data_IF_186767110247
#
_entry.id   IF_186767110247
#
_cell.length_a   1.000
_cell.length_b   1.000
_cell.length_c   1.000
_cell.angle_alpha   90.00
_cell.angle_beta   90.00
_cell.angle_gamma   90.00
#
_symmetry.space_group_name_H-M   'P 1'
#
loop_
_entity.id
_entity.type
_entity.pdbx_description
1 polymer ?
#
# COMPACT_ATOMS: atom_id res chain seq x y z
N UNK A 1 -8.50 -8.66 -17.25
CA UNK A 1 -8.22 -8.05 -17.38
C UNK A 1 -7.22 -6.75 -17.18
N UNK A 2 -7.12 -7.54 -16.87
CA UNK A 2 -6.12 -6.89 -16.48
C UNK A 2 -5.77 -5.94 -17.09
N UNK A 3 -5.63 -5.54 -17.21
CA UNK A 3 -5.29 -4.60 -17.92
C UNK A 3 -4.49 -4.02 -17.83
N UNK A 4 -5.05 -3.20 -17.18
CA UNK A 4 -4.75 -2.18 -17.04
C UNK A 4 -4.05 -1.78 -16.30
N UNK A 5 -3.12 -1.94 -15.69
CA UNK A 5 -2.32 -1.21 -14.64
C UNK A 5 -1.41 -0.63 -15.07
N UNK A 6 -0.37 -0.99 -16.15
CA UNK A 6 0.36 -0.22 -16.41
C UNK A 6 0.39 0.97 -17.11
N UNK A 7 -1.01 1.57 -17.54
CA UNK A 7 -1.26 2.64 -18.09
C UNK A 7 -1.14 4.08 -17.19
N UNK A 8 -0.88 3.64 -15.91
CA UNK A 8 -0.30 5.09 -14.78
C UNK A 8 0.68 5.69 -15.04
N UNK A 9 1.83 5.03 -15.50
CA UNK A 9 3.13 5.55 -15.73
C UNK A 9 2.79 6.44 -16.81
N UNK A 10 2.32 6.03 -18.22
CA UNK A 10 2.54 6.74 -19.76
C UNK A 10 1.66 8.13 -19.47
N UNK A 11 2.60 9.15 -19.85
CA UNK A 11 1.82 10.51 -20.35
C UNK A 11 1.37 10.11 -21.97
N UNK A 12 -0.04 11.18 -21.70
CA UNK A 12 -0.30 11.11 -23.31
C UNK A 12 0.93 11.84 -24.55
N UNK A 13 1.96 12.73 -24.04
CA UNK A 13 2.99 13.24 -24.01
C UNK A 13 4.02 12.45 -24.88
N UNK A 14 3.96 11.13 -24.53
CA UNK A 14 4.74 9.91 -25.02
C UNK A 14 6.18 9.77 -23.99
N UNK A 15 6.12 10.74 -22.79
CA UNK A 15 7.03 10.63 -21.94
C UNK A 15 6.98 9.39 -20.66
N UNK A 16 7.91 8.57 -20.34
CA UNK A 16 7.33 7.38 -19.77
C UNK A 16 7.39 8.10 -18.11
N UNK A 17 7.21 6.91 -17.27
CA UNK A 17 7.72 6.86 -15.94
C UNK A 17 9.47 5.97 -15.58
N UNK A 18 10.24 7.03 -14.89
CA UNK A 18 11.19 6.80 -14.64
C UNK A 18 11.47 5.27 -14.26
N UNK A 19 10.11 4.59 -13.31
CA UNK A 19 10.26 3.65 -12.88
C UNK A 19 8.89 2.37 -13.34
N UNK A 20 9.46 1.13 -13.42
CA UNK A 20 8.68 0.45 -14.14
C UNK A 20 6.91 -0.02 -13.78
N UNK A 21 6.22 -0.66 -13.89
CA UNK A 21 4.75 -1.22 -13.31
C UNK A 21 4.99 -1.89 -11.97
N UNK A 22 5.77 -2.99 -12.16
CA UNK A 22 5.94 -3.59 -10.46
C UNK A 22 6.69 -2.83 -9.65
N UNK A 23 7.36 -1.47 -9.58
CA UNK A 23 8.11 -1.02 -8.58
C UNK A 23 7.27 0.06 -8.15
N UNK A 24 6.35 0.44 -9.34
CA UNK A 24 4.90 1.47 -9.06
C UNK A 24 3.78 1.01 -8.26
N UNK A 25 3.11 -0.44 -8.62
CA UNK A 25 2.52 -1.03 -7.66
C UNK A 25 2.91 -1.34 -6.17
N UNK A 26 4.25 -1.42 -6.25
CA UNK A 26 4.38 -1.80 -5.03
C UNK A 26 4.61 -0.77 -3.73
N UNK A 27 5.05 0.49 -4.82
CA UNK A 27 5.03 1.70 -3.65
C UNK A 27 3.30 1.71 -3.28
N UNK A 28 1.82 2.07 -4.72
CA UNK A 28 0.84 1.98 -4.22
C UNK A 28 0.45 1.29 -3.23
N UNK A 29 0.80 0.15 -3.18
CA UNK A 29 -0.14 -0.82 -2.38
C UNK A 29 0.76 -0.36 -0.76
N UNK A 30 2.18 0.33 -0.71
CA UNK A 30 2.56 0.42 0.17
C UNK A 30 2.19 1.35 1.18
N UNK A 31 1.54 2.28 0.53
CA UNK A 31 1.05 3.60 0.67
C UNK A 31 0.03 2.96 1.46
N UNK A 32 -1.20 2.97 0.53
CA UNK A 32 -2.42 2.47 0.72
C UNK A 32 -2.48 1.65 2.09
N UNK A 33 -1.31 0.69 2.42
CA UNK A 33 -1.40 0.26 4.03
C UNK A 33 -1.19 1.07 4.77
N UNK A 34 -0.35 1.84 4.69
CA UNK A 34 0.07 3.26 5.74
C UNK A 34 -1.49 3.81 5.31
N UNK A 35 -1.98 4.01 4.89
CA UNK A 35 -3.19 5.18 4.96
C UNK A 35 -4.04 4.13 5.94
N UNK A 36 -4.42 3.09 5.23
CA UNK A 36 -5.06 1.88 5.86
C UNK A 36 -4.64 1.58 7.52
N UNK A 37 -3.32 2.02 7.77
CA UNK A 37 -3.21 1.76 9.24
C UNK A 37 -3.60 2.95 10.40
N UNK A 38 -3.40 4.22 9.51
CA UNK A 38 -3.69 5.57 10.00
C UNK A 38 -4.97 5.45 9.84
N UNK A 39 -5.75 5.34 9.59
CA UNK A 39 -7.34 5.20 9.17
C UNK A 39 -7.76 4.33 10.92
N UNK A 40 -7.54 3.11 10.71
CA UNK A 40 -7.85 1.87 11.56
C UNK A 40 -7.63 2.75 13.30
N UNK A 41 -6.06 3.31 13.34
CA UNK A 41 -5.94 4.20 14.90
C UNK A 41 -7.19 5.17 15.05
N UNK A 42 -7.47 5.63 13.89
CA UNK A 42 -8.49 7.03 14.30
C UNK A 42 -10.13 6.08 14.40
N UNK A 43 -10.30 5.19 13.94
CA UNK A 43 -11.15 4.55 13.78
C UNK A 43 -11.19 3.51 15.65
N UNK A 44 -10.29 2.97 15.88
CA UNK A 44 -10.25 2.27 17.02
C UNK A 44 -10.76 3.37 18.20
N UNK A 45 -10.13 5.02 18.17
CA UNK A 45 -10.82 5.98 19.22
C UNK A 45 -12.32 5.92 19.21
N UNK A 46 -13.16 5.64 18.32
CA UNK A 46 -14.42 5.86 18.23
C UNK A 46 -14.89 4.54 18.47
N UNK A 47 -14.32 3.82 19.10
CA UNK A 47 -14.96 1.88 19.08
C UNK A 47 -14.75 1.84 20.26
N UNK A 48 -15.87 1.15 20.76
CA UNK A 48 -15.35 0.19 22.12
C UNK A 48 -15.64 -2.04 21.47
N UNK A 49 -15.60 -2.57 22.93
CA UNK A 49 -15.57 -3.67 22.47
C UNK A 49 -14.99 -4.36 21.36
N UNK A 50 -15.72 -5.35 20.83
CA UNK A 50 -15.40 -6.14 19.74
C UNK A 50 -15.03 -5.46 18.49
N UNK A 51 -15.44 -4.43 18.31
CA UNK A 51 -15.27 -3.16 16.96
C UNK A 51 -14.17 -2.62 17.51
N UNK A 52 -14.11 -2.17 18.12
CA UNK A 52 -12.34 -1.82 19.04
C UNK A 52 -10.93 -3.15 18.61
N UNK A 53 -11.17 -4.06 19.16
CA UNK A 53 -10.64 -5.14 18.94
C UNK A 53 -10.24 -5.61 17.18
N UNK A 54 -11.28 -5.56 16.87
CA UNK A 54 -11.22 -5.65 14.89
C UNK A 54 -10.42 -4.81 14.75
N UNK A 55 -10.56 -3.52 14.74
CA UNK A 55 -9.58 -2.32 14.41
C UNK A 55 -8.19 -2.52 14.59
N UNK A 56 -7.75 -2.96 16.05
CA UNK A 56 -6.67 -2.97 16.23
C UNK A 56 -5.85 -4.60 15.59
N UNK A 57 -6.41 -5.17 15.39
CA UNK A 57 -6.39 -6.48 15.04
C UNK A 57 -6.12 -6.20 13.14
N UNK A 58 -6.93 -5.36 12.72
CA UNK A 58 -6.89 -5.50 11.26
C UNK A 58 -5.08 -4.00 11.07
N UNK A 59 -5.12 -3.44 11.91
CA UNK A 59 -4.09 -2.42 11.63
C UNK A 59 -2.56 -3.17 11.91
N UNK A 60 -2.82 -4.47 13.48
CA UNK A 60 -1.81 -5.33 12.98
C UNK A 60 -1.22 -6.13 11.85
N UNK A 61 -2.14 -6.33 11.27
CA UNK A 61 -2.37 -7.42 9.85
C UNK A 61 -1.70 -6.18 8.89
N UNK A 62 -1.93 -5.23 8.61
CA UNK A 62 -1.94 -4.30 7.79
C UNK A 62 -0.48 -4.34 7.85
N UNK A 63 0.20 -3.50 8.88
CA UNK A 63 1.28 -3.36 9.45
C UNK A 63 2.27 -4.78 9.05
N UNK A 64 2.04 -5.93 8.82
CA UNK A 64 2.68 -7.08 8.75
C UNK A 64 2.93 -7.48 6.44
N UNK A 65 1.80 -6.36 6.65
CA UNK A 65 1.78 -6.55 5.10
C UNK A 65 2.38 -5.26 4.88
N UNK A 66 2.54 -3.95 4.88
CA UNK A 66 2.98 -3.00 4.68
C UNK A 66 4.55 -3.02 5.29
N UNK A 67 5.29 -4.12 5.92
CA UNK A 67 6.75 -4.58 6.14
C UNK A 67 7.22 -5.47 5.15
N UNK A 68 6.08 -6.25 4.76
CA UNK A 68 6.47 -7.17 3.40
C UNK A 68 6.52 -5.79 2.18
N UNK A 69 5.86 -5.14 1.98
CA UNK A 69 5.94 -4.57 0.77
C UNK A 69 7.19 -3.81 1.21
N UNK A 70 7.33 -3.42 2.29
CA UNK A 70 8.67 -2.19 2.15
C UNK A 70 10.07 -3.28 1.70
N UNK A 71 10.06 -4.50 2.48
CA UNK A 71 11.06 -5.38 2.21
C UNK A 71 11.42 -5.37 0.62
N UNK A 72 10.23 -5.89 -0.24
CA UNK A 72 10.13 -6.35 -1.78
C UNK A 72 10.76 -5.28 -2.17
N UNK A 73 10.23 -4.12 -1.80
CA UNK A 73 10.99 -2.45 -2.24
C UNK A 73 12.32 -1.80 -2.49
N UNK A 74 12.70 -2.63 -0.97
CA UNK A 74 14.43 -2.43 -0.63
C UNK A 74 14.92 -3.95 -1.62
N UNK A 75 14.46 -4.69 -1.78
CA UNK A 75 14.94 -5.57 -2.50
C UNK A 75 14.97 -5.44 -3.97
N UNK A 76 13.90 -4.68 -4.62
CA UNK A 76 13.96 -3.71 -6.38
C UNK A 76 15.21 -2.97 -6.32
N UNK A 77 15.20 -2.16 -5.43
CA UNK A 77 15.55 -0.79 -5.89
C UNK A 77 17.01 -1.30 -5.29
N UNK A 78 17.58 -2.10 -4.42
CA UNK A 78 18.88 -2.48 -4.59
C UNK A 78 19.43 -3.42 -6.01
N UNK A 79 18.72 -3.75 -6.58
CA UNK A 79 19.19 -4.01 -7.80
C UNK A 79 19.69 -3.67 -8.99
#
# INVERSE_FOLDING_TARGET
MAIQTSHHYRSSAGIQSPIDDQLYDLLQALTSKCEAIEAYAKYEEDASGDAKQLFQELARDDTKHAERLLEALRTRLSQ
#
